data_IF_863886685397
#
_entry.id   IF_863886685397
#
_cell.length_a   1.000
_cell.length_b   1.000
_cell.length_c   1.000
_cell.angle_alpha   90.00
_cell.angle_beta   90.00
_cell.angle_gamma   90.00
#
_symmetry.space_group_name_H-M   'P 1'
#
loop_
_entity.id
_entity.type
_entity.pdbx_description
1 polymer ?
#
# COMPACT_ATOMS: atom_id res chain seq x y z
N UNK A 1 26.86 10.87 11.23
CA UNK A 1 27.00 9.62 12.02
C UNK A 1 25.88 8.44 11.04
N UNK A 2 26.83 7.49 10.70
CA UNK A 2 26.37 6.42 10.34
C UNK A 2 25.37 5.70 11.49
N UNK A 3 24.42 5.45 11.26
CA UNK A 3 23.68 4.96 12.00
C UNK A 3 23.23 3.36 11.74
N UNK A 4 24.39 2.37 12.09
CA UNK A 4 24.63 1.28 11.42
C UNK A 4 22.91 0.11 11.99
N UNK A 5 22.03 0.84 11.49
CA UNK A 5 20.55 0.22 11.66
C UNK A 5 20.58 -1.58 11.45
N UNK A 6 20.64 -2.17 12.90
CA UNK A 6 20.41 -3.39 12.37
C UNK A 6 18.97 -4.00 12.88
N UNK A 7 18.41 -4.65 11.72
CA UNK A 7 17.25 -4.89 11.69
C UNK A 7 16.97 -6.05 12.46
N UNK A 8 16.03 -5.53 13.38
CA UNK A 8 15.28 -7.08 14.46
C UNK A 8 14.21 -8.01 13.63
N UNK A 9 15.44 -9.05 13.55
CA UNK A 9 14.59 -10.26 12.30
C UNK A 9 13.21 -10.43 12.91
N UNK A 10 13.68 -10.95 14.98
CA UNK A 10 12.61 -11.27 15.59
C UNK A 10 11.35 -10.64 15.21
N UNK A 11 11.68 -9.37 15.69
CA UNK A 11 10.58 -8.29 15.68
C UNK A 11 9.97 -8.11 14.02
N UNK A 12 10.90 -8.19 13.45
CA UNK A 12 10.33 -8.11 11.73
C UNK A 12 9.34 -8.99 11.71
N UNK A 13 9.85 -10.36 11.57
CA UNK A 13 9.01 -11.88 11.93
C UNK A 13 7.31 -11.40 12.03
N UNK A 14 7.64 -11.01 13.28
CA UNK A 14 6.45 -10.93 14.13
C UNK A 14 5.25 -10.21 13.46
N UNK A 15 6.17 -9.35 12.71
CA UNK A 15 5.49 -7.84 11.95
C UNK A 15 4.63 -8.66 10.64
N UNK A 16 5.59 -9.50 10.24
CA UNK A 16 4.87 -10.38 9.27
C UNK A 16 3.91 -11.20 9.17
N UNK A 17 3.70 -11.63 10.30
CA UNK A 17 2.85 -12.90 10.69
C UNK A 17 1.73 -12.00 10.69
N UNK A 18 1.88 -10.86 11.79
CA UNK A 18 0.53 -9.62 12.20
C UNK A 18 -0.34 -9.06 11.00
N UNK A 19 0.64 -9.03 9.99
CA UNK A 19 -0.17 -8.28 8.83
C UNK A 19 -0.46 -9.56 8.24
N UNK A 20 -0.20 -11.02 8.13
CA UNK A 20 -0.86 -12.23 7.60
C UNK A 20 -1.87 -12.15 8.28
N UNK A 21 -1.81 -12.14 9.74
CA UNK A 21 -3.41 -12.70 10.27
C UNK A 21 -4.57 -11.37 9.84
N UNK A 22 -3.97 -10.11 9.96
CA UNK A 22 -4.90 -9.05 9.50
C UNK A 22 -5.43 -9.17 8.14
N UNK A 23 -4.73 -9.18 7.02
CA UNK A 23 -4.61 -9.93 6.02
C UNK A 23 -5.67 -11.43 6.12
N UNK A 24 -5.84 -12.23 6.16
CA UNK A 24 -6.72 -13.13 6.25
C UNK A 24 -8.10 -13.05 7.26
N UNK A 25 -8.26 -11.88 8.58
CA UNK A 25 -9.05 -11.62 8.90
C UNK A 25 -9.97 -10.25 8.06
N UNK A 26 -9.51 -9.86 7.37
CA UNK A 26 -9.82 -8.42 6.38
C UNK A 26 -10.65 -9.85 5.44
N UNK A 27 -10.08 -10.62 4.69
CA UNK A 27 -10.51 -11.53 3.55
C UNK A 27 -11.80 -12.48 4.05
N UNK A 28 -11.68 -12.63 5.07
CA UNK A 28 -12.58 -13.66 5.66
C UNK A 28 -13.99 -13.05 6.36
N UNK A 29 -13.89 -11.82 7.21
CA UNK A 29 -14.91 -11.48 8.00
C UNK A 29 -15.04 -9.93 7.38
N UNK A 30 -14.36 -8.77 7.38
CA UNK A 30 -14.27 -7.34 6.76
C UNK A 30 -14.97 -7.34 5.55
N UNK A 31 -14.65 -7.99 4.40
CA UNK A 31 -14.44 -7.93 3.08
C UNK A 31 -15.63 -8.18 2.85
N UNK A 32 -16.37 -9.16 3.10
CA UNK A 32 -17.59 -10.07 2.99
C UNK A 32 -18.70 -9.34 3.85
N UNK A 33 -18.55 -8.44 4.58
CA UNK A 33 -19.33 -7.25 5.76
C UNK A 33 -19.61 -6.33 5.04
N UNK A 34 -18.29 -5.35 4.20
CA UNK A 34 -18.67 -4.21 4.07
C UNK A 34 -18.64 -4.30 2.26
N UNK A 35 -18.22 -5.59 1.79
CA UNK A 35 -18.42 -5.35 0.42
C UNK A 35 -19.52 -6.52 -0.09
N UNK A 36 -20.82 -5.62 0.00
CA UNK A 36 -22.22 -6.84 -1.11
C UNK A 36 -21.74 -7.31 -2.31
N UNK A 37 -21.20 -9.02 -2.17
CA UNK A 37 -21.15 -10.21 -3.36
C UNK A 37 -22.15 -9.54 -4.73
N UNK A 38 -23.48 -8.91 -4.51
CA UNK A 38 -23.79 -8.02 -5.65
C UNK A 38 -23.17 -7.21 -6.80
N UNK A 39 -22.68 -6.10 -5.94
CA UNK A 39 -22.23 -5.03 -6.08
C UNK A 39 -20.82 -4.91 -6.57
N UNK A 40 -19.79 -6.22 -5.91
CA UNK A 40 -18.76 -6.70 -6.46
C UNK A 40 -18.85 -7.54 -8.08
N UNK A 41 -20.06 -8.14 -7.80
CA UNK A 41 -20.11 -8.90 -9.40
C UNK A 41 -20.10 -7.69 -10.33
N UNK A 42 -21.21 -6.73 -10.18
CA UNK A 42 -21.61 -5.53 -10.65
C UNK A 42 -20.06 -4.33 -11.29
N UNK A 43 -19.12 -4.17 -10.14
CA UNK A 43 -17.94 -3.52 -10.31
C UNK A 43 -16.70 -4.38 -10.91
N UNK A 44 -16.87 -5.60 -10.19
CA UNK A 44 -15.55 -6.16 -11.32
C UNK A 44 -15.63 -6.79 -12.93
N UNK A 45 -16.67 -6.43 -13.53
CA UNK A 45 -17.39 -6.41 -14.59
C UNK A 45 -17.03 -5.55 -15.32
N UNK A 46 -16.86 -4.20 -14.43
CA UNK A 46 -16.57 -2.71 -15.23
C UNK A 46 -15.02 -2.48 -15.09
N UNK A 47 -14.35 -2.89 -14.15
CA UNK A 47 -13.09 -2.69 -13.45
C UNK A 47 -12.80 -4.05 -13.20
N UNK A 48 -11.98 -4.67 -14.46
CA UNK A 48 -11.57 -6.16 -14.12
C UNK A 48 -9.83 -5.69 -13.70
N UNK A 49 -9.60 -4.42 -13.14
CA UNK A 49 -8.27 -3.95 -12.63
C UNK A 49 -8.49 -3.92 -11.20
N UNK A 50 -9.89 -3.80 -10.77
CA UNK A 50 -10.34 -3.55 -8.96
C UNK A 50 -9.59 -4.69 -7.70
N UNK A 51 -9.50 -5.77 -8.45
CA UNK A 51 -8.38 -7.04 -7.78
C UNK A 51 -7.00 -6.39 -7.34
N UNK A 52 -6.30 -6.06 -8.29
CA UNK A 52 -4.94 -5.56 -7.85
C UNK A 52 -5.20 -4.28 -6.86
N UNK A 53 -5.84 -3.30 -7.86
CA UNK A 53 -5.74 -2.24 -6.31
C UNK A 53 -6.03 -2.69 -4.97
N UNK A 54 -7.56 -3.00 -4.81
CA UNK A 54 -7.72 -4.14 -3.50
C UNK A 54 -6.75 -5.17 -3.15
N UNK A 55 -5.86 -5.73 -3.36
CA UNK A 55 -4.81 -6.70 -3.10
C UNK A 55 -3.67 -5.94 -2.43
N UNK A 56 -3.09 -4.65 -3.37
CA UNK A 56 -2.50 -3.95 -2.86
C UNK A 56 -2.55 -3.20 -1.94
N UNK A 57 -3.93 -2.49 -1.89
CA UNK A 57 -4.35 -2.01 -0.50
C UNK A 57 -4.86 -2.43 0.58
N UNK A 58 -5.02 -3.59 0.35
CA UNK A 58 -5.22 -4.93 2.14
C UNK A 58 -3.55 -4.93 2.28
N UNK A 59 -3.12 -5.43 1.53
CA UNK A 59 -1.26 -5.30 1.77
C UNK A 59 -0.55 -3.92 2.75
N UNK A 60 -1.29 -2.88 2.49
CA UNK A 60 -0.87 -1.46 3.17
C UNK A 60 -1.76 -1.31 4.16
N UNK A 61 -3.11 -1.80 4.65
CA UNK A 61 -3.73 -1.93 5.47
C UNK A 61 -3.03 -2.50 6.45
N UNK A 62 -2.68 -4.04 5.76
CA UNK A 62 -2.06 -4.64 7.41
C UNK A 62 -1.21 -4.83 7.70
N UNK A 63 -0.55 -3.76 6.97
CA UNK A 63 1.15 -3.44 7.63
C UNK A 63 1.28 -2.13 8.07
N UNK A 64 0.22 -2.03 8.21
CA UNK A 64 -0.28 -0.51 8.86
C UNK A 64 -0.57 -0.76 10.54
N UNK A 65 -1.02 -2.01 10.65
CA UNK A 65 -1.53 -2.38 11.83
C UNK A 65 0.12 -2.53 12.99
N UNK A 66 0.48 -4.14 11.63
CA UNK A 66 2.00 -4.38 12.02
C UNK A 66 3.12 -3.15 12.40
N UNK A 67 2.91 -2.21 12.23
CA UNK A 67 3.63 -0.84 12.39
C UNK A 67 3.29 -0.62 13.63
N UNK A 68 2.46 -0.69 13.98
CA UNK A 68 2.17 -0.25 15.69
C UNK A 68 2.88 -1.04 16.36
N UNK A 69 2.98 -2.53 16.13
CA UNK A 69 3.69 -3.40 16.37
C UNK A 69 5.14 -2.80 17.46
N UNK A 70 6.13 -2.24 15.97
CA UNK A 70 7.14 -2.13 16.43
C UNK A 70 7.48 -0.77 15.05
N UNK A 71 7.81 0.12 15.78
CA UNK A 71 7.64 1.48 14.79
C UNK A 71 8.90 1.91 14.29
N UNK A 72 10.12 0.90 14.84
CA UNK A 72 11.12 1.14 14.42
C UNK A 72 11.97 0.59 13.35
N UNK A 73 10.99 0.12 12.46
CA UNK A 73 11.51 -0.94 11.05
C UNK A 73 11.67 -0.12 10.03
N UNK A 74 12.82 -0.09 9.43
CA UNK A 74 13.19 1.40 8.05
C UNK A 74 12.57 0.48 7.14
N UNK A 75 12.45 -0.81 7.28
CA UNK A 75 11.81 -1.07 5.65
C UNK A 75 10.23 -1.09 5.88
N UNK A 76 9.66 -1.49 6.58
CA UNK A 76 8.08 -1.22 6.87
C UNK A 76 8.26 0.26 6.73
N UNK A 77 8.71 1.58 7.31
CA UNK A 77 8.45 2.62 6.95
C UNK A 77 8.46 3.17 5.79
N UNK A 78 9.53 2.59 4.81
CA UNK A 78 9.89 2.82 3.53
C UNK A 78 8.59 1.68 2.34
N UNK A 79 8.23 0.99 3.48
CA UNK A 79 7.10 0.11 2.66
C UNK A 79 5.67 0.81 2.49
N UNK A 80 5.11 1.58 3.49
CA UNK A 80 4.12 2.21 4.06
C UNK A 80 4.37 3.24 3.16
N UNK A 81 5.27 4.53 3.18
CA UNK A 81 5.21 5.40 2.15
C UNK A 81 5.07 5.08 0.80
N UNK A 82 5.47 3.57 0.13
CA UNK A 82 5.18 3.66 -1.07
C UNK A 82 3.62 3.11 -1.39
N UNK A 83 3.14 3.65 -0.32
CA UNK A 83 1.58 3.20 -0.54
C UNK A 83 1.19 4.50 -0.39
N UNK A 84 1.85 5.82 0.23
CA UNK A 84 0.85 6.94 0.31
C UNK A 84 -0.06 7.72 -0.53
N UNK A 85 1.13 8.13 -2.01
CA UNK A 85 0.46 9.36 -3.16
C UNK A 85 -0.40 8.45 -3.55
N UNK A 86 -0.49 6.94 -4.44
CA UNK A 86 -1.43 5.93 -4.54
C UNK A 86 -2.79 5.81 -4.16
N UNK A 87 -2.67 5.69 -2.81
CA UNK A 87 -3.72 5.52 -1.78
C UNK A 87 -4.38 6.77 -1.69
N UNK A 88 -3.49 7.76 -1.86
CA UNK A 88 -4.29 9.27 -1.97
C UNK A 88 -4.98 9.70 -3.06
N UNK A 89 -4.32 8.87 -3.96
CA UNK A 89 -5.48 9.28 -5.26
C UNK A 89 -6.32 8.46 -5.20
N UNK A 90 -6.51 7.06 -4.83
CA UNK A 90 -7.21 6.20 -4.65
C UNK A 90 -8.64 6.86 -3.88
N UNK A 91 -8.43 7.20 -2.66
CA UNK A 91 -9.68 7.87 -1.87
C UNK A 91 -10.23 8.80 -2.23
N UNK A 92 -9.17 9.92 -3.43
CA UNK A 92 -9.29 11.11 -3.86
C UNK A 92 -11.03 10.21 -5.15
N UNK A 93 -10.55 9.68 -6.00
CA UNK A 93 -11.11 9.04 -7.38
C UNK A 93 -12.48 8.37 -5.82
N UNK A 94 -12.48 7.37 -5.19
CA UNK A 94 -13.86 6.74 -4.85
C UNK A 94 -14.33 8.00 -3.42
N UNK A 95 -13.88 8.50 -3.23
CA UNK A 95 -15.06 9.84 -2.70
C UNK A 95 -15.88 10.59 -4.17
N UNK A 96 -14.85 11.29 -4.89
CA UNK A 96 -15.43 12.31 -6.10
C UNK A 96 -16.03 11.63 -7.15
N UNK A 97 -15.54 10.12 -7.66
CA UNK A 97 -16.66 9.78 -8.68
C UNK A 97 -17.16 8.74 -8.06
N UNK A 98 -17.19 7.40 -7.11
CA UNK A 98 -17.53 6.58 -6.64
C UNK A 98 -18.50 6.38 -5.63
N UNK A 99 -18.94 7.71 -5.04
CA UNK A 99 -19.30 7.72 -3.68
C UNK A 99 -18.88 6.74 -2.37
N UNK A 100 -18.17 6.23 -2.69
CA UNK A 100 -17.46 5.19 -1.23
C UNK A 100 -17.36 5.91 -0.75
N UNK A 101 -17.97 6.63 0.68
CA UNK A 101 -17.95 6.75 2.01
C UNK A 101 -17.06 5.95 2.99
N UNK A 102 -17.82 4.62 2.87
CA UNK A 102 -17.35 3.61 3.87
C UNK A 102 -15.79 2.81 3.83
N UNK A 103 -14.92 3.57 2.36
CA UNK A 103 -14.10 2.14 2.16
C UNK A 103 -13.16 3.19 3.01
N UNK A 104 -12.40 1.60 4.49
CA UNK A 104 -11.82 2.27 5.10
C UNK A 104 -10.71 1.81 4.89
N UNK A 105 -10.68 0.85 3.78
CA UNK A 105 -8.87 -0.13 3.68
C UNK A 105 -8.29 1.06 3.50
N UNK A 106 -8.06 2.14 3.11
CA UNK A 106 -6.65 3.14 2.27
C UNK A 106 -6.73 4.36 3.67
N UNK A 107 -7.77 4.42 4.69
CA UNK A 107 -7.04 5.21 5.60
C UNK A 107 -6.35 4.87 7.04
N UNK A 108 -6.05 3.94 7.32
CA UNK A 108 -5.01 3.28 8.10
C UNK A 108 -3.57 3.61 7.50
N UNK A 109 -3.44 3.28 6.56
CA UNK A 109 -2.33 3.31 6.06
C UNK A 109 -1.86 4.99 5.77
N UNK A 110 -2.86 5.16 5.35
CA UNK A 110 -2.62 6.86 4.82
C UNK A 110 -2.24 7.76 6.04
N UNK A 111 -2.56 7.39 7.27
CA UNK A 111 -2.27 8.11 8.78
C UNK A 111 -1.12 7.69 8.84
N UNK A 112 -0.48 5.98 8.85
CA UNK A 112 0.55 6.17 9.65
C UNK A 112 1.63 6.54 8.64
N UNK A 113 1.46 6.99 6.81
CA UNK A 113 2.70 7.69 6.12
C UNK A 113 2.43 8.88 6.64
N UNK A 114 1.59 9.59 6.69
CA UNK A 114 1.77 11.38 7.62
C UNK A 114 2.55 11.03 8.50
N UNK A 115 2.28 10.23 9.66
CA UNK A 115 3.06 10.39 10.71
C UNK A 115 4.76 9.91 10.71
N UNK A 116 4.95 9.29 9.35
CA UNK A 116 6.34 8.58 9.15
C UNK A 116 6.42 9.64 8.35
N UNK A 117 6.26 10.54 7.51
CA UNK A 117 6.88 11.75 6.86
C UNK A 117 7.17 12.86 7.83
N UNK A 118 6.25 13.20 8.82
CA UNK A 118 6.46 14.10 9.64
C UNK A 118 6.83 13.98 10.85
N UNK A 119 7.26 12.77 11.54
CA UNK A 119 8.53 12.32 12.61
C UNK A 119 9.50 11.67 12.28
N UNK A 120 9.49 10.67 11.26
CA UNK A 120 10.42 9.71 10.79
C UNK A 120 11.14 10.14 9.33
N UNK A 121 10.80 11.17 8.49
CA UNK A 121 11.30 10.90 7.18
C UNK A 121 12.94 11.21 7.10
N UNK A 122 13.65 11.41 8.15
CA UNK A 122 15.26 10.92 8.22
C UNK A 122 15.52 9.14 8.19
N UNK A 123 14.57 8.50 8.82
CA UNK A 123 14.86 7.58 8.48
C UNK A 123 14.54 6.81 6.58
N UNK A 124 14.34 7.49 6.11
CA UNK A 124 13.43 6.99 4.48
C UNK A 124 14.94 7.12 4.01
N UNK A 125 14.94 5.68 3.09
CA UNK A 125 15.66 5.75 2.30
C UNK A 125 15.34 5.00 0.76
N UNK A 126 15.99 5.83 -0.56
CA UNK A 126 15.65 5.89 -1.95
C UNK A 126 15.70 4.53 -2.15
N UNK A 127 17.02 4.03 -1.81
CA UNK A 127 17.58 2.37 -2.35
C UNK A 127 15.90 1.51 -1.55
N UNK A 128 15.41 1.53 -0.68
CA UNK A 128 14.22 0.79 -0.40
C UNK A 128 12.74 0.94 -1.10
N UNK A 129 12.80 2.52 -1.05
CA UNK A 129 11.70 2.53 -2.13
C UNK A 129 11.94 2.24 -3.79
N UNK A 130 13.13 2.28 -3.88
CA UNK A 130 13.52 1.15 -5.15
C UNK A 130 13.31 -0.06 -4.87
N UNK A 131 13.59 -0.81 -4.33
CA UNK A 131 12.96 -2.25 -4.07
C UNK A 131 11.71 -2.95 -3.99
N UNK A 132 11.07 -1.73 -2.80
CA UNK A 132 10.28 -2.04 -2.92
C UNK A 132 8.87 -1.89 -4.19
N UNK A 133 9.04 -0.86 -5.13
CA UNK A 133 8.23 -0.67 -5.67
C UNK A 133 8.49 -1.58 -6.56
N UNK A 134 9.95 -2.32 -7.49
CA UNK A 134 10.19 -3.23 -7.78
C UNK A 134 8.98 -4.87 -7.30
N UNK A 135 9.10 -4.75 -6.03
CA UNK A 135 8.08 -5.65 -5.22
C UNK A 135 6.75 -5.65 -5.79
N UNK A 136 6.39 -4.20 -5.21
CA UNK A 136 5.03 -3.91 -5.34
C UNK A 136 4.62 -4.40 -6.99
N UNK A 137 5.43 -3.84 -8.01
CA UNK A 137 5.39 -4.16 -9.41
C UNK A 137 5.04 -5.83 -9.91
N UNK A 138 5.97 -6.89 -9.49
CA UNK A 138 5.89 -8.70 -9.67
C UNK A 138 4.91 -8.42 -8.57
N UNK A 139 4.17 -7.78 -7.70
CA UNK A 139 3.05 -8.67 -6.90
C UNK A 139 1.75 -8.20 -7.49
N UNK A 140 1.80 -7.05 -7.99
CA UNK A 140 0.71 -6.57 -9.05
C UNK A 140 0.06 -7.26 -10.34
N UNK A 141 1.36 -7.86 -11.01
CA UNK A 141 1.53 -8.26 -12.06
C UNK A 141 1.30 -9.85 -11.85
N UNK A 142 1.47 -10.47 -10.66
CA UNK A 142 1.32 -11.57 -10.34
C UNK A 142 -0.57 -11.64 -10.31
N UNK A 143 -1.28 -10.72 -9.15
CA UNK A 143 -2.02 -10.66 -8.92
C UNK A 143 -3.39 -10.17 -10.34
N UNK A 144 -2.76 -9.72 -11.21
CA UNK A 144 -3.50 -9.64 -12.28
C UNK A 144 -3.28 -11.02 -13.05
N UNK A 145 -2.08 -11.60 -13.51
CA UNK A 145 -2.04 -12.88 -14.35
C UNK A 145 -2.97 -14.13 -13.67
N UNK A 146 -3.07 -14.11 -12.17
CA UNK A 146 -3.97 -15.04 -11.42
C UNK A 146 -5.20 -14.25 -11.51
N UNK A 147 -5.90 -13.03 -11.63
CA UNK A 147 -6.77 -12.96 -11.38
C UNK A 147 -7.58 -12.51 -13.01
N UNK A 148 -6.93 -12.58 -14.03
CA UNK A 148 -7.50 -12.85 -15.36
C UNK A 148 -7.68 -14.34 -15.68
N UNK A 149 -7.74 -15.15 -14.92
CA UNK A 149 -7.95 -16.43 -15.25
C UNK A 149 -9.50 -16.76 -15.16
N UNK A 150 -10.03 -15.29 -14.37
CA UNK A 150 -11.11 -15.54 -13.89
C UNK A 150 -12.27 -14.72 -14.29
N UNK A 151 -11.33 -13.98 -15.24
CA UNK A 151 -12.02 -12.67 -15.90
C UNK A 151 -12.36 -12.57 -17.53
N UNK A 152 -12.74 -13.23 -18.36
CA UNK A 152 -12.26 -12.78 -19.80
C UNK A 152 -12.46 -11.45 -20.21
N UNK A 153 -11.03 -11.42 -21.09
CA UNK A 153 -11.00 -10.70 -22.20
C UNK A 153 -11.32 -8.99 -22.04
N UNK A 154 -10.77 -8.06 -21.29
CA UNK A 154 -10.03 -6.81 -21.65
C UNK A 154 -8.94 -6.71 -20.70
N UNK A 155 -8.10 -6.42 -21.70
CA UNK A 155 -7.17 -5.61 -21.03
C UNK A 155 -7.26 -4.08 -21.30
N UNK A 156 -7.94 -3.92 -20.07
CA UNK A 156 -7.82 -2.84 -19.42
C UNK A 156 -6.52 -1.53 -19.20
N UNK A 157 -6.20 -0.79 -20.12
CA UNK A 157 -4.78 0.36 -19.60
C UNK A 157 -4.95 0.45 -18.14
N UNK A 158 -6.01 0.25 -17.30
CA UNK A 158 -5.55 1.12 -15.95
C UNK A 158 -4.77 0.02 -14.78
N UNK A 159 -4.75 -1.28 -14.76
CA UNK A 159 -3.58 -2.30 -14.57
C UNK A 159 -2.06 -2.22 -15.06
N UNK A 160 -2.09 -1.24 -16.09
CA UNK A 160 -0.80 -0.93 -16.74
C UNK A 160 -0.01 0.31 -16.09
N UNK A 161 -1.74 1.33 -15.85
CA UNK A 161 -1.34 2.63 -14.81
C UNK A 161 -1.22 2.49 -13.68
N UNK A 162 -1.44 1.12 -12.98
CA UNK A 162 -1.00 0.96 -11.96
C UNK A 162 0.62 0.21 -11.65
N UNK A 163 0.65 -0.74 -12.48
CA UNK A 163 1.82 -1.25 -12.28
C UNK A 163 3.59 -0.26 -12.55
N UNK A 164 3.04 0.74 -13.67
CA UNK A 164 4.02 1.60 -14.20
C UNK A 164 3.56 2.69 -13.29
N UNK A 165 2.33 3.79 -13.33
CA UNK A 165 2.71 4.83 -12.35
C UNK A 165 2.73 4.91 -11.16
N UNK A 166 2.35 3.98 -10.36
CA UNK A 166 2.87 3.58 -9.06
C UNK A 166 4.27 3.67 -8.43
N UNK A 167 4.78 2.50 -9.28
CA UNK A 167 6.66 2.99 -8.91
C UNK A 167 7.23 4.18 -9.35
N UNK A 168 6.60 4.82 -9.99
CA UNK A 168 7.04 6.46 -10.69
C UNK A 168 6.77 6.97 -9.49
N UNK A 169 5.47 7.44 -9.27
CA UNK A 169 5.00 8.30 -8.07
C UNK A 169 5.87 7.62 -6.89
N UNK A 170 6.07 7.07 -6.40
CA UNK A 170 6.76 6.22 -5.40
C UNK A 170 8.22 7.03 -5.56
N UNK A 171 9.08 6.90 -6.13
CA UNK A 171 9.96 7.45 -6.58
C UNK A 171 10.51 8.94 -6.44
N UNK A 172 9.26 9.60 -7.18
CA UNK A 172 9.06 10.83 -6.99
C UNK A 172 9.21 11.52 -6.14
N UNK A 173 7.91 10.59 -5.36
CA UNK A 173 7.81 11.32 -3.49
C UNK A 173 8.86 10.86 -2.63
N UNK A 174 9.96 9.78 -3.04
CA UNK A 174 10.99 9.03 -2.35
C UNK A 174 11.98 10.40 -2.19
N UNK A 175 12.25 10.82 -3.59
CA UNK A 175 13.36 11.77 -3.37
C UNK A 175 12.77 12.88 -2.97
N UNK A 176 11.82 13.53 -3.32
CA UNK A 176 10.91 14.61 -2.76
C UNK A 176 11.17 14.72 -1.07
N UNK A 177 10.59 14.27 -0.13
CA UNK A 177 10.86 13.40 0.83
C UNK A 177 12.26 13.60 1.12
N UNK A 178 13.28 13.36 0.76
CA UNK A 178 14.93 12.80 1.58
C UNK A 178 14.90 14.82 0.95
N UNK A 179 14.63 15.18 -0.15
CA UNK A 179 14.89 16.68 -0.27
C UNK A 179 14.76 17.85 0.71
N UNK A 180 13.42 17.27 1.81
CA UNK A 180 12.92 17.91 2.62
C UNK A 180 13.51 18.38 3.50
N UNK A 181 13.95 19.80 3.82
CA UNK A 181 14.99 20.42 5.09
C UNK A 181 14.30 19.79 6.69
N UNK A 182 15.68 18.84 6.78
CA UNK A 182 15.81 18.00 8.06
C UNK A 182 14.85 19.56 9.18
N UNK A 183 14.25 19.29 10.03
CA UNK A 183 13.83 20.49 10.72
C UNK A 183 15.07 20.15 11.81
N UNK A 184 15.72 21.08 12.24
CA UNK A 184 16.86 21.30 13.29
C UNK A 184 15.76 21.19 14.50
N UNK A 185 15.78 19.74 15.38
CA UNK A 185 15.28 19.88 16.74
C UNK A 185 16.40 20.26 17.32
N UNK A 186 16.48 21.89 17.87
CA UNK A 186 16.88 22.24 19.12
C UNK A 186 16.48 21.48 20.39
#
# INVERSE_FOLDING_TARGET
MKDNYQLNKKKFLIQIIIAIVISIFFQLIIDPLIYDPYVRGSIRILVGDAVVITSLSQWFFSFSFAYLYYRENEILENYLLCGFIPLVIIVGVELAVLGLFWDFLHIPPIIISIFIIIKRHSKIKLKYIGIISIFLMVWASIVRLLGTNYTTVAIFPEGLVVILLWPLLNLLMGAMIIYLPKKIRK
#
